data_IF_029313911644
#
_entry.id   IF_029313911644
#
_cell.length_a   1.000
_cell.length_b   1.000
_cell.length_c   1.000
_cell.angle_alpha   90.00
_cell.angle_beta   90.00
_cell.angle_gamma   90.00
#
_symmetry.space_group_name_H-M   'P 1'
#
loop_
_entity.id
_entity.type
_entity.pdbx_description
1 polymer ?
#
# COMPACT_ATOMS: atom_id res chain seq x y z
N UNK A 1 -4.83 27.13 3.77
CA UNK A 1 -4.43 26.32 2.59
C UNK A 1 -4.31 24.34 2.89
N UNK A 2 -5.32 23.62 3.01
CA UNK A 2 -5.65 22.70 3.15
C UNK A 2 -5.12 21.69 3.04
N UNK A 3 -4.23 21.12 3.78
CA UNK A 3 -3.27 19.68 3.70
C UNK A 3 -4.27 18.52 3.03
N UNK A 4 -3.97 18.36 1.80
CA UNK A 4 -4.79 17.19 0.83
C UNK A 4 -4.45 15.89 1.50
N UNK A 5 -5.20 15.20 3.07
CA UNK A 5 -4.41 13.81 3.22
C UNK A 5 -5.43 13.37 2.26
N UNK A 6 -4.29 12.13 1.47
CA UNK A 6 -4.98 10.87 0.54
C UNK A 6 -5.11 9.72 1.24
N UNK A 7 -5.95 9.25 0.96
CA UNK A 7 -5.86 7.44 1.59
C UNK A 7 -5.76 6.54 0.80
N UNK A 8 -4.96 5.78 1.22
CA UNK A 8 -4.18 4.48 0.49
C UNK A 8 -5.33 3.73 0.05
N UNK A 9 -4.72 3.35 -1.15
CA UNK A 9 -5.99 2.77 -1.93
C UNK A 9 -5.64 1.30 -1.58
N UNK A 10 -5.83 0.25 -1.63
CA UNK A 10 -5.44 -1.57 -1.63
C UNK A 10 -5.02 -1.40 -2.92
N UNK A 11 -4.36 -1.89 -3.40
CA UNK A 11 -3.76 -2.74 -4.69
C UNK A 11 -4.67 -4.15 -4.64
N UNK A 12 -4.59 -4.11 -4.07
CA UNK A 12 -5.62 -5.63 -4.32
C UNK A 12 -6.98 -5.45 -5.08
N UNK A 13 -7.09 -4.63 -4.34
CA UNK A 13 -9.16 -4.55 -4.65
C UNK A 13 -9.41 -3.07 -5.01
N UNK A 14 -8.69 -1.97 -4.70
CA UNK A 14 -9.02 -1.00 -5.44
C UNK A 14 -9.57 -0.12 -4.26
N UNK A 15 -9.97 -0.94 -2.94
CA UNK A 15 -10.53 0.03 -2.12
C UNK A 15 -9.92 0.89 -1.03
N UNK A 16 -10.69 2.14 -0.46
CA UNK A 16 -9.70 3.04 0.39
C UNK A 16 -9.55 1.83 1.80
N UNK A 17 -8.20 2.16 2.27
CA UNK A 17 -7.88 1.43 3.46
C UNK A 17 -7.62 2.51 4.67
N UNK A 18 -7.74 2.34 5.75
CA UNK A 18 -7.75 2.95 6.67
C UNK A 18 -6.22 3.88 7.23
N UNK A 19 -5.30 3.79 5.90
CA UNK A 19 -4.13 4.32 6.18
C UNK A 19 -4.11 6.14 5.46
N UNK A 20 -4.21 6.91 5.79
CA UNK A 20 -3.91 8.03 5.79
C UNK A 20 -2.79 8.70 5.42
N UNK A 21 -2.26 9.28 4.33
CA UNK A 21 -1.24 9.50 3.95
C UNK A 21 -1.29 11.33 3.64
N UNK A 22 -0.04 11.72 3.64
CA UNK A 22 0.09 13.59 2.88
C UNK A 22 1.19 13.18 1.82
N UNK A 23 1.51 14.54 1.36
CA UNK A 23 1.59 14.17 0.14
C UNK A 23 4.15 13.95 0.47
N UNK A 24 3.87 14.49 1.49
CA UNK A 24 5.56 14.25 2.57
C UNK A 24 5.56 13.31 3.16
N UNK A 25 4.87 12.16 2.76
CA UNK A 25 4.96 11.01 4.08
C UNK A 25 5.62 9.75 3.02
N UNK A 26 6.42 9.14 3.32
CA UNK A 26 7.18 8.42 2.78
C UNK A 26 7.00 6.79 3.31
N UNK A 27 6.61 5.90 2.97
CA UNK A 27 6.48 4.41 4.00
C UNK A 27 7.47 3.58 3.14
N UNK A 28 8.30 2.85 3.89
CA UNK A 28 9.16 1.74 3.93
C UNK A 28 9.06 0.53 4.09
N UNK A 29 8.71 -0.86 3.47
CA UNK A 29 8.64 -2.30 3.98
C UNK A 29 6.90 -2.00 4.94
N UNK A 30 6.37 -1.08 4.37
CA UNK A 30 4.99 -0.78 5.66
C UNK A 30 3.92 -1.84 4.96
N UNK A 31 3.17 -2.60 6.42
CA UNK A 31 2.66 -3.56 5.86
C UNK A 31 1.35 -3.22 6.30
N UNK A 32 0.48 -3.03 4.91
CA UNK A 32 -0.46 -2.59 4.74
C UNK A 32 -1.69 -3.82 5.11
N UNK A 33 -2.60 -3.73 5.92
CA UNK A 33 -3.38 -4.70 6.02
C UNK A 33 -5.21 -4.26 5.12
N UNK A 34 -5.37 -5.20 4.24
CA UNK A 34 -6.57 -5.17 3.55
C UNK A 34 -7.82 -5.57 4.44
N UNK A 35 -9.10 -5.59 5.56
CA UNK A 35 -9.99 -6.07 5.67
C UNK A 35 -10.88 -6.80 5.15
N UNK A 36 -10.92 -6.27 3.67
CA UNK A 36 -11.57 -7.03 2.62
C UNK A 36 -10.97 -8.22 2.23
N UNK A 37 -9.68 -7.80 1.92
CA UNK A 37 -8.97 -9.05 1.36
C UNK A 37 -8.79 -10.09 2.47
N UNK A 38 -8.67 -9.62 3.74
CA UNK A 38 -7.85 -10.08 4.82
C UNK A 38 -6.64 -10.98 4.33
N UNK A 39 -5.68 -9.84 4.00
CA UNK A 39 -4.05 -10.39 3.73
C UNK A 39 -3.36 -8.80 4.20
N UNK A 40 -2.21 -9.08 4.65
CA UNK A 40 -1.49 -7.84 4.66
C UNK A 40 -0.32 -7.88 3.03
N UNK A 41 -0.40 -6.94 2.87
CA UNK A 41 0.38 -6.63 1.63
C UNK A 41 1.95 -5.50 1.83
N UNK A 42 3.19 -5.74 1.67
CA UNK A 42 3.86 -5.17 1.78
C UNK A 42 4.41 -3.78 1.04
N UNK A 43 3.91 -2.72 0.77
CA UNK A 43 4.40 -1.82 0.20
C UNK A 43 5.31 -0.49 0.75
N UNK A 44 5.77 0.24 -0.36
CA UNK A 44 6.43 1.10 -0.24
C UNK A 44 5.70 2.21 -0.94
N UNK A 45 5.79 3.44 -0.52
CA UNK A 45 4.90 4.83 -0.36
C UNK A 45 6.22 5.80 -0.60
N UNK A 46 6.14 6.53 -1.79
CA UNK A 46 7.28 7.66 -1.71
C UNK A 46 6.87 8.40 -3.15
N UNK A 47 6.50 9.68 -2.51
CA UNK A 47 6.03 11.24 -3.58
C UNK A 47 4.96 10.71 -4.27
N UNK A 48 3.74 10.18 -3.23
CA UNK A 48 2.41 9.43 -3.77
C UNK A 48 2.61 8.22 -4.61
N UNK A 49 3.56 8.00 -5.10
CA UNK A 49 3.59 6.49 -5.84
C UNK A 49 4.00 5.33 -4.38
N UNK A 50 2.52 4.55 -4.98
CA UNK A 50 2.42 3.02 -3.98
C UNK A 50 3.52 1.91 -4.93
N UNK A 51 4.32 1.83 -4.45
CA UNK A 51 4.86 0.59 -4.77
C UNK A 51 4.75 -0.64 -4.03
N UNK A 52 4.53 -1.63 -4.59
CA UNK A 52 3.77 -3.52 -4.18
C UNK A 52 5.23 -3.99 -4.00
N UNK A 53 5.31 -4.47 -2.49
CA UNK A 53 6.48 -5.29 -2.05
C UNK A 53 5.92 -6.42 -1.94
N UNK A 54 4.90 -7.02 -2.60
CA UNK A 54 4.98 -8.55 -2.64
C UNK A 54 5.96 -9.60 -2.57
N UNK A 55 6.73 -10.45 -1.64
CA UNK A 55 7.47 -11.32 -2.26
C UNK A 55 6.83 -11.94 -3.32
N UNK A 56 7.64 -11.73 -4.84
CA UNK A 56 7.39 -12.75 -5.88
C UNK A 56 7.58 -13.84 -5.31
N UNK A 57 6.64 -14.57 -5.05
CA UNK A 57 6.67 -16.03 -4.94
C UNK A 57 6.32 -16.56 -6.28
N UNK A 58 8.12 -16.46 -6.80
CA UNK A 58 8.32 -17.38 -7.89
C UNK A 58 8.13 -18.83 -7.50
N UNK A 59 6.33 -19.42 -7.82
CA UNK A 59 6.39 -20.34 -8.49
C UNK A 59 7.33 -21.21 -9.41
N UNK A 60 8.00 -21.39 -9.22
CA UNK A 60 9.05 -21.82 -10.14
C UNK A 60 8.69 -23.44 -10.45
N UNK A 61 7.57 -23.65 -11.20
CA UNK A 61 6.87 -25.11 -11.63
C UNK A 61 8.39 -25.38 -11.65
N UNK A 62 8.79 -26.63 -11.49
CA UNK A 62 9.48 -27.26 -12.23
C UNK A 62 9.21 -28.69 -12.63
#
# INVERSE_FOLDING_TARGET
>A
MAGQKKWVICPVCGRKTRTKIRKDTVLLNFPLFCPKCRKETLIDLKQENIIIKEPDAKTQSR
#
